data_IF_244157323761
#
_entry.id   IF_244157323761
#
_cell.length_a   1.000
_cell.length_b   1.000
_cell.length_c   1.000
_cell.angle_alpha   90.00
_cell.angle_beta   90.00
_cell.angle_gamma   90.00
#
_symmetry.space_group_name_H-M   'P 1'
#
loop_
_entity.id
_entity.type
_entity.pdbx_description
1 polymer ?
#
# COMPACT_ATOMS: atom_id res chain seq x y z
N UNK A 1 23.58 -27.42 -77.35
CA UNK A 1 24.65 -26.75 -77.71
C UNK A 1 24.51 -25.41 -77.68
N UNK A 2 25.10 -24.93 -76.97
CA UNK A 2 25.75 -22.96 -77.07
C UNK A 2 26.21 -22.99 -75.50
N UNK A 3 27.11 -22.49 -74.87
CA UNK A 3 28.11 -21.81 -74.11
C UNK A 3 28.14 -20.66 -74.59
N UNK A 4 27.64 -19.70 -73.32
CA UNK A 4 29.17 -19.08 -72.74
C UNK A 4 28.54 -17.76 -72.20
N UNK A 5 28.27 -17.28 -71.05
CA UNK A 5 29.33 -16.06 -70.05
C UNK A 5 28.41 -14.81 -70.12
N UNK A 6 28.20 -14.59 -68.83
CA UNK A 6 27.49 -13.25 -68.07
C UNK A 6 28.56 -12.75 -67.22
N UNK A 7 28.76 -11.60 -66.96
CA UNK A 7 29.75 -11.53 -65.98
C UNK A 7 29.71 -11.08 -64.55
N UNK A 8 30.72 -10.94 -63.76
CA UNK A 8 30.72 -10.87 -62.47
C UNK A 8 30.39 -9.34 -61.85
N UNK A 9 29.47 -8.96 -61.06
CA UNK A 9 29.74 -7.49 -60.38
C UNK A 9 29.28 -8.00 -59.04
N UNK A 10 30.32 -6.72 -58.10
CA UNK A 10 30.31 -7.08 -56.94
C UNK A 10 29.40 -6.80 -56.29
N UNK A 11 29.21 -7.26 -54.69
CA UNK A 11 28.24 -7.60 -53.67
C UNK A 11 28.87 -5.80 -52.79
N UNK A 12 27.83 -5.34 -52.92
CA UNK A 12 27.24 -4.00 -52.18
C UNK A 12 26.16 -4.83 -51.15
N UNK A 13 26.42 -5.18 -49.67
CA UNK A 13 25.59 -5.14 -49.26
C UNK A 13 24.54 -4.33 -48.18
N UNK A 14 23.29 -4.30 -48.48
CA UNK A 14 22.50 -3.03 -48.19
C UNK A 14 21.87 -4.34 -47.08
N UNK A 15 22.08 -4.13 -45.83
CA UNK A 15 21.19 -4.83 -44.57
C UNK A 15 20.07 -3.97 -44.57
N UNK A 16 18.82 -3.87 -45.03
CA UNK A 16 17.50 -3.55 -44.56
C UNK A 16 16.86 -4.69 -43.56
N UNK A 17 16.84 -4.48 -42.79
CA UNK A 17 16.52 -4.99 -41.74
C UNK A 17 15.00 -3.74 -41.33
N UNK A 18 14.19 -4.67 -41.37
CA UNK A 18 13.00 -3.72 -41.61
C UNK A 18 12.58 -4.55 -39.72
N UNK A 19 12.85 -3.63 -38.76
CA UNK A 19 13.02 -3.14 -37.09
C UNK A 19 11.24 -3.43 -37.57
N UNK A 20 10.40 -4.30 -37.13
CA UNK A 20 9.42 -3.96 -36.55
C UNK A 20 9.74 -3.46 -35.20
N UNK A 21 9.36 -2.72 -34.98
CA UNK A 21 9.75 -2.06 -33.23
C UNK A 21 7.96 -2.52 -33.14
N UNK A 22 7.88 -4.01 -32.23
CA UNK A 22 6.94 -4.04 -31.20
C UNK A 22 6.91 -3.30 -30.52
N UNK A 23 6.49 -2.00 -30.39
CA UNK A 23 5.75 -1.29 -29.47
C UNK A 23 5.15 -1.86 -28.31
N UNK A 24 5.96 -2.20 -27.45
CA UNK A 24 5.34 -3.15 -25.96
C UNK A 24 4.91 -1.70 -25.41
N UNK A 25 3.77 -1.46 -25.07
CA UNK A 25 2.82 -0.45 -24.09
C UNK A 25 3.61 -0.74 -22.79
N UNK A 26 4.63 -0.14 -22.45
CA UNK A 26 5.56 0.12 -21.37
C UNK A 26 4.17 1.14 -20.35
N UNK A 27 4.19 0.15 -19.47
CA UNK A 27 3.50 0.25 -18.12
C UNK A 27 3.37 1.78 -17.39
N UNK A 28 2.68 2.58 -17.09
CA UNK A 28 2.73 3.65 -16.16
C UNK A 28 3.49 3.07 -14.90
N UNK A 29 4.73 3.75 -14.70
CA UNK A 29 4.98 4.15 -13.41
C UNK A 29 4.53 4.12 -12.31
N UNK A 30 3.75 2.92 -11.21
CA UNK A 30 2.84 3.64 -10.26
C UNK A 30 3.40 3.42 -8.31
N UNK A 31 3.77 5.05 -8.32
CA UNK A 31 4.21 5.01 -6.51
C UNK A 31 2.71 5.51 -5.74
N UNK A 32 3.34 5.10 -4.25
CA UNK A 32 2.13 4.89 -3.08
C UNK A 32 2.79 5.72 -2.03
N UNK A 33 2.13 6.45 -1.86
CA UNK A 33 2.02 6.78 -0.09
C UNK A 33 1.30 5.69 0.49
N UNK A 34 1.62 5.81 1.94
CA UNK A 34 0.34 5.24 2.71
C UNK A 34 -0.43 6.30 3.15
N UNK A 35 -1.95 5.86 3.23
CA UNK A 35 -3.40 6.52 3.31
C UNK A 35 -2.65 6.94 4.96
N UNK A 36 -3.05 8.10 5.25
CA UNK A 36 -2.86 8.91 6.57
C UNK A 36 -4.01 8.78 7.51
N UNK A 37 -3.66 8.32 8.81
CA UNK A 37 -5.26 8.70 9.25
C UNK A 37 -5.73 9.68 9.85
N UNK A 38 -6.78 10.25 9.93
CA UNK A 38 -7.68 11.25 10.06
C UNK A 38 -8.00 11.82 11.43
N UNK A 39 -7.28 10.74 12.61
CA UNK A 39 -7.45 11.32 13.79
C UNK A 39 -6.69 12.38 14.90
N UNK A 40 -6.05 12.80 13.71
CA UNK A 40 -5.14 13.86 14.13
C UNK A 40 -4.77 15.16 12.67
N UNK A 41 -4.74 16.01 12.72
CA UNK A 41 -4.10 17.35 12.28
C UNK A 41 -2.50 16.54 11.44
N UNK A 42 -2.37 16.76 10.00
CA UNK A 42 -1.65 16.59 9.32
C UNK A 42 -0.20 17.13 10.17
N UNK A 43 1.28 16.47 10.02
CA UNK A 43 2.48 16.70 10.74
C UNK A 43 3.44 16.30 9.60
N UNK A 44 4.83 16.66 10.40
CA UNK A 44 5.82 16.39 9.35
C UNK A 44 5.85 15.00 9.07
N UNK A 45 5.84 14.14 9.95
CA UNK A 45 5.98 12.68 9.19
C UNK A 45 4.57 12.34 8.00
N UNK A 46 3.75 13.22 7.90
CA UNK A 46 2.96 12.88 6.71
C UNK A 46 3.83 13.33 5.47
N UNK A 47 3.85 14.69 5.97
CA UNK A 47 4.55 15.78 4.88
C UNK A 47 6.24 14.70 4.38
N UNK A 48 6.97 14.57 5.23
CA UNK A 48 8.20 13.81 4.83
C UNK A 48 8.12 12.70 3.54
N UNK A 49 6.89 11.66 4.74
CA UNK A 49 6.42 10.27 3.50
C UNK A 49 6.13 10.72 2.30
N UNK A 50 5.01 12.02 1.86
CA UNK A 50 4.80 12.64 0.92
C UNK A 50 5.99 13.35 -0.10
N UNK A 51 6.68 14.02 0.12
CA UNK A 51 7.66 14.52 -0.29
C UNK A 51 8.93 13.55 -0.80
N UNK A 52 9.16 12.52 0.13
CA UNK A 52 10.06 11.20 -0.62
C UNK A 52 9.29 11.02 -1.90
N UNK A 53 7.95 10.35 -1.41
CA UNK A 53 7.49 10.19 -2.79
C UNK A 53 7.31 11.16 -4.31
N UNK A 54 6.61 12.11 -3.81
CA UNK A 54 6.92 13.46 -5.02
C UNK A 54 8.17 13.18 -5.63
N UNK A 55 9.05 13.48 -4.83
CA UNK A 55 10.61 13.70 -5.52
C UNK A 55 10.89 12.62 -6.64
N UNK A 56 10.67 11.15 -6.03
CA UNK A 56 10.37 9.89 -6.71
C UNK A 56 9.86 10.15 -7.88
N UNK A 57 8.42 10.30 -8.12
CA UNK A 57 7.71 10.25 -9.05
C UNK A 57 8.47 11.51 -9.76
N UNK A 58 8.66 12.94 -9.29
CA UNK A 58 9.42 13.86 -10.32
C UNK A 58 10.79 13.20 -10.83
N UNK A 59 11.72 12.73 -10.09
CA UNK A 59 12.76 11.84 -10.81
C UNK A 59 12.44 10.70 -11.96
N UNK A 60 11.29 10.17 -11.61
CA UNK A 60 10.96 8.66 -13.07
C UNK A 60 10.43 9.78 -14.11
N UNK A 61 9.65 10.48 -13.87
CA UNK A 61 9.46 11.68 -14.87
C UNK A 61 10.19 12.00 -15.85
N UNK A 62 11.53 12.67 -15.21
CA UNK A 62 12.12 13.51 -16.07
C UNK A 62 13.11 12.50 -16.49
N UNK A 63 13.29 11.27 -15.98
CA UNK A 63 14.27 10.22 -16.79
C UNK A 63 13.57 9.19 -17.79
N UNK A 64 12.41 9.61 -17.51
CA UNK A 64 11.93 8.84 -18.92
C UNK A 64 11.52 7.33 -18.53
N UNK A 65 12.13 6.64 -17.59
CA UNK A 65 12.53 5.48 -17.33
C UNK A 65 11.32 5.00 -16.37
N UNK A 66 10.38 3.89 -16.08
CA UNK A 66 10.65 2.93 -15.74
C UNK A 66 10.91 2.16 -14.59
N UNK A 67 12.29 2.37 -14.45
CA UNK A 67 13.29 1.76 -13.24
C UNK A 67 14.38 2.24 -13.09
N UNK A 68 14.99 2.39 -11.52
CA UNK A 68 16.21 3.46 -11.70
C UNK A 68 17.51 2.66 -12.29
N UNK A 69 17.99 3.00 -13.12
CA UNK A 69 19.00 2.31 -14.08
C UNK A 69 20.32 3.36 -13.40
N UNK A 70 21.39 3.30 -12.78
CA UNK A 70 22.62 4.17 -12.96
C UNK A 70 22.66 5.64 -13.60
N UNK A 71 22.85 6.16 -13.49
CA UNK A 71 23.08 7.85 -14.41
C UNK A 71 23.61 6.97 -15.46
N UNK A 72 24.18 6.90 -16.69
CA UNK A 72 24.25 6.81 -18.35
C UNK A 72 24.78 8.26 -18.31
N UNK A 73 26.55 8.52 -18.25
CA UNK A 73 26.68 9.70 -18.30
C UNK A 73 26.71 10.58 -19.62
N UNK A 74 25.92 9.39 -20.73
CA UNK A 74 26.22 9.97 -22.05
C UNK A 74 24.85 10.71 -22.33
N UNK A 75 23.81 11.06 -21.60
CA UNK A 75 22.58 11.75 -22.04
C UNK A 75 22.66 13.04 -21.70
N UNK A 76 23.51 13.96 -21.67
CA UNK A 76 23.76 15.42 -21.38
C UNK A 76 24.12 15.95 -22.91
N UNK A 77 23.45 15.46 -23.85
CA UNK A 77 23.32 16.51 -24.95
C UNK A 77 22.26 16.60 -25.99
N UNK A 78 21.82 17.79 -26.40
CA UNK A 78 21.07 18.48 -26.79
C UNK A 78 19.26 18.74 -26.31
N UNK A 79 18.90 19.87 -26.20
CA UNK A 79 17.30 20.51 -26.15
C UNK A 79 17.30 20.80 -24.50
N UNK A 80 17.41 22.01 -24.42
CA UNK A 80 17.22 22.81 -23.34
C UNK A 80 15.68 23.28 -23.68
N UNK A 81 14.81 22.82 -23.63
CA UNK A 81 13.49 23.78 -23.95
C UNK A 81 13.23 24.47 -22.53
N UNK A 82 12.47 25.38 -22.75
CA UNK A 82 12.64 26.74 -21.45
C UNK A 82 11.03 26.25 -20.74
N UNK A 83 10.26 25.52 -21.30
CA UNK A 83 9.34 25.45 -20.84
C UNK A 83 8.76 24.37 -20.41
N UNK A 84 9.29 24.19 -19.22
CA UNK A 84 9.30 22.18 -18.83
C UNK A 84 7.51 22.20 -18.09
N UNK A 85 7.10 21.71 -19.27
CA UNK A 85 5.54 21.59 -18.67
C UNK A 85 5.95 19.72 -18.38
N UNK A 86 5.91 20.18 -16.69
CA UNK A 86 6.33 18.91 -15.89
C UNK A 86 4.88 18.07 -15.95
N UNK A 87 5.50 16.84 -15.90
CA UNK A 87 4.22 15.38 -15.79
C UNK A 87 3.74 15.70 -17.34
N UNK A 88 4.01 14.26 -17.96
CA UNK A 88 3.67 14.04 -18.68
C UNK A 88 2.86 12.59 -18.25
N UNK A 89 1.53 13.01 -17.42
CA UNK A 89 1.06 12.32 -16.63
C UNK A 89 0.56 10.95 -16.94
N UNK A 90 0.68 10.77 -18.38
CA UNK A 90 0.45 9.28 -18.75
C UNK A 90 1.95 7.92 -18.52
N UNK A 91 2.89 9.11 -17.43
CA UNK A 91 3.88 7.67 -17.85
C UNK A 91 4.28 7.49 -15.53
N UNK A 92 3.72 8.84 -15.08
CA UNK A 92 4.17 7.93 -13.63
C UNK A 92 2.37 8.56 -12.88
N UNK A 93 2.12 8.22 -11.56
CA UNK A 93 1.17 7.70 -10.73
C UNK A 93 1.24 7.54 -9.85
N UNK A 94 1.39 9.16 -8.98
CA UNK A 94 1.58 8.50 -7.56
C UNK A 94 0.10 8.99 -6.28
N UNK A 95 -0.25 8.29 -5.99
CA UNK A 95 -1.66 8.26 -5.35
C UNK A 95 -1.06 8.76 -3.68
N UNK A 96 -1.95 9.26 -3.06
CA UNK A 96 -1.79 9.85 -1.71
C UNK A 96 -3.30 9.35 -0.95
N UNK A 97 -3.79 9.83 0.05
CA UNK A 97 -4.87 9.72 0.81
C UNK A 97 -5.15 9.64 2.23
N UNK A 98 -6.27 9.45 2.32
CA UNK A 98 -6.54 9.11 4.07
C UNK A 98 -7.18 7.91 4.49
N UNK A 99 -6.80 7.42 6.00
CA UNK A 99 -7.81 6.30 6.18
C UNK A 99 -8.64 7.40 7.41
N UNK A 100 -9.72 6.77 6.88
CA UNK A 100 -11.03 7.95 7.38
C UNK A 100 -11.93 6.13 8.37
N UNK A 101 -11.76 5.18 8.85
CA UNK A 101 -12.22 3.96 9.33
C UNK A 101 -11.84 3.69 10.36
N UNK A 102 -12.77 3.09 11.40
CA UNK A 102 -12.14 2.23 13.11
C UNK A 102 -12.40 3.07 13.73
N UNK A 103 -11.83 3.06 14.96
CA UNK A 103 -12.60 3.59 16.47
C UNK A 103 -12.07 4.21 16.51
N UNK A 104 -10.83 4.75 16.34
CA UNK A 104 -9.60 5.93 16.87
C UNK A 104 -10.46 6.98 15.87
N UNK A 105 -11.01 6.99 14.30
CA UNK A 105 -11.19 7.81 14.03
C UNK A 105 -12.81 8.14 14.80
N UNK A 106 -13.50 7.28 14.70
CA UNK A 106 -15.04 7.48 15.59
C UNK A 106 -14.46 8.22 16.84
N UNK A 107 -13.92 7.50 17.68
CA UNK A 107 -13.67 8.05 18.94
C UNK A 107 -13.25 9.97 18.71
N UNK A 108 -12.05 10.48 18.16
CA UNK A 108 -12.13 11.83 17.24
C UNK A 108 -13.27 12.93 17.53
N UNK A 109 -14.07 11.77 16.17
CA UNK A 109 -15.10 12.51 16.04
C UNK A 109 -16.84 12.92 17.41
N UNK A 110 -16.56 11.36 18.18
CA UNK A 110 -17.02 11.88 19.45
C UNK A 110 -16.58 13.27 20.23
N UNK A 111 -15.10 13.47 20.24
CA UNK A 111 -14.18 14.30 20.93
C UNK A 111 -14.91 15.89 20.71
N UNK A 112 -15.05 15.68 18.90
CA UNK A 112 -14.72 17.09 18.19
C UNK A 112 -16.75 17.54 17.96
N UNK A 113 -17.64 16.21 19.29
CA UNK A 113 -19.18 16.78 18.68
C UNK A 113 -19.25 16.29 17.34
N UNK A 114 -18.83 15.48 16.62
CA UNK A 114 -19.36 15.03 15.11
C UNK A 114 -19.53 13.80 14.71
N UNK A 115 -20.43 13.91 13.53
CA UNK A 115 -20.60 12.20 13.42
C UNK A 115 -19.41 11.88 12.48
N UNK A 116 -18.87 10.98 12.37
CA UNK A 116 -17.47 10.67 11.92
C UNK A 116 -17.36 10.96 10.73
N UNK A 117 -18.74 10.58 9.25
CA UNK A 117 -18.00 11.23 7.89
C UNK A 117 -18.00 12.63 7.86
N UNK A 118 -18.45 13.20 8.94
CA UNK A 118 -18.98 15.20 9.00
C UNK A 118 -17.06 15.35 9.34
N UNK A 119 -16.69 14.55 10.40
CA UNK A 119 -15.15 14.63 10.77
C UNK A 119 -13.96 14.26 9.78
N UNK A 120 -14.46 13.15 9.25
CA UNK A 120 -13.07 13.12 8.02
C UNK A 120 -13.67 13.75 7.22
N UNK A 121 -15.05 14.64 6.46
CA UNK A 121 -14.78 15.93 5.63
C UNK A 121 -14.18 16.56 5.59
N UNK A 122 -14.14 16.94 7.37
CA UNK A 122 -13.21 18.16 7.67
C UNK A 122 -11.87 18.27 7.86
N UNK A 123 -11.43 16.93 8.26
CA UNK A 123 -10.06 16.71 8.21
C UNK A 123 -8.75 16.04 7.26
N UNK A 124 -9.51 15.14 6.26
CA UNK A 124 -9.08 15.25 5.11
C UNK A 124 -8.76 16.15 3.69
N UNK A 125 -9.44 17.56 4.30
CA UNK A 125 -8.88 18.21 3.06
C UNK A 125 -7.53 19.23 3.41
N UNK A 126 -7.47 19.10 5.12
CA UNK A 126 -5.93 19.40 5.50
C UNK A 126 -4.72 18.61 5.32
N UNK A 127 -5.16 17.60 4.69
CA UNK A 127 -3.62 16.43 4.31
C UNK A 127 -3.54 17.08 2.89
N UNK A 128 -4.66 17.24 2.15
CA UNK A 128 -4.34 18.20 1.21
C UNK A 128 -3.85 19.43 0.82
N UNK A 129 -4.01 19.81 1.91
CA UNK A 129 -3.96 21.44 2.46
C UNK A 129 -1.82 21.67 2.47
N UNK A 130 -2.06 20.30 3.02
CA UNK A 130 -0.49 20.20 3.85
C UNK A 130 0.48 19.58 1.97
N UNK A 131 -0.61 19.25 0.94
CA UNK A 131 0.13 18.64 -0.11
C UNK A 131 0.46 19.75 -1.21
N UNK A 132 -0.79 20.88 -1.01
CA UNK A 132 -0.42 22.02 -1.61
C UNK A 132 0.24 22.87 -0.51
N UNK A 133 0.91 23.19 0.45
CA UNK A 133 1.60 24.18 1.24
C UNK A 133 3.20 23.53 0.82
N UNK A 134 3.34 22.09 0.27
CA UNK A 134 4.65 21.79 0.29
C UNK A 134 4.96 21.04 -1.40
N UNK A 135 4.10 21.86 -2.26
CA UNK A 135 3.80 21.79 -3.61
C UNK A 135 4.16 20.33 -4.05
N UNK A 136 3.57 19.60 -3.70
CA UNK A 136 3.50 17.73 -3.50
C UNK A 136 2.75 17.73 -5.31
N UNK A 137 2.96 17.11 -5.90
CA UNK A 137 1.68 17.06 -7.23
C UNK A 137 1.22 15.53 -7.06
N UNK A 138 0.15 14.94 -6.97
CA UNK A 138 -0.43 13.50 -6.55
C UNK A 138 -1.41 13.28 -7.79
N UNK A 139 -1.88 11.95 -8.18
CA UNK A 139 -2.69 11.78 -9.62
C UNK A 139 -3.96 11.37 -8.91
N UNK A 140 -4.15 10.78 -7.81
CA UNK A 140 -5.13 10.75 -6.85
C UNK A 140 -5.24 10.65 -5.51
N UNK A 141 -6.17 11.40 -5.13
CA UNK A 141 -6.21 11.56 -3.89
C UNK A 141 -7.24 10.62 -3.48
N UNK A 142 -7.37 9.42 -2.12
CA UNK A 142 -8.15 8.43 -1.88
C UNK A 142 -8.56 8.86 -0.88
N UNK A 143 -9.74 8.70 -0.64
CA UNK A 143 -10.17 8.40 0.77
C UNK A 143 -11.32 7.13 1.39
N UNK A 144 -10.84 6.56 2.15
CA UNK A 144 -11.86 5.39 2.38
C UNK A 144 -13.25 4.80 2.59
N UNK A 145 -13.69 6.19 2.83
CA UNK A 145 -15.32 6.56 3.08
C UNK A 145 -15.71 6.80 1.55
N UNK A 146 -15.35 6.62 0.26
CA UNK A 146 -15.59 6.91 -0.80
C UNK A 146 -16.63 5.68 -1.47
N UNK A 147 -17.56 5.85 -1.99
CA UNK A 147 -18.55 4.49 -2.73
C UNK A 147 -17.36 3.96 -3.70
N UNK A 148 -16.10 4.06 -4.21
CA UNK A 148 -15.47 3.61 -4.91
C UNK A 148 -14.64 2.55 -4.46
N UNK A 149 -13.86 2.53 -3.27
CA UNK A 149 -13.33 2.06 -2.29
C UNK A 149 -13.78 1.41 -1.81
N UNK A 150 -15.25 0.99 -1.38
CA UNK A 150 -16.34 0.25 -0.32
C UNK A 150 -16.40 -0.80 -1.48
N UNK A 151 -16.37 -0.13 -3.15
CA UNK A 151 -17.02 -1.45 -3.82
C UNK A 151 -15.77 -2.29 -4.03
N UNK A 152 -14.42 -1.36 -4.13
CA UNK A 152 -13.08 -2.05 -4.19
C UNK A 152 -13.14 -3.29 -3.05
N UNK A 153 -13.23 -2.99 -1.93
CA UNK A 153 -13.34 -3.93 -0.32
C UNK A 153 -14.01 -5.07 -0.47
N UNK A 154 -15.11 -4.87 -0.88
CA UNK A 154 -16.96 -5.92 -0.89
C UNK A 154 -16.16 -6.76 -2.39
N UNK A 155 -15.63 -6.18 -3.36
CA UNK A 155 -15.12 -6.90 -4.66
C UNK A 155 -13.80 -8.16 -4.32
N UNK A 156 -12.87 -7.65 -3.42
CA UNK A 156 -11.57 -7.99 -2.85
C UNK A 156 -12.40 -9.08 -1.87
N UNK A 157 -13.10 -8.48 -1.04
CA UNK A 157 -14.00 -9.59 -0.06
C UNK A 157 -14.18 -10.90 -0.28
N UNK A 158 -15.18 -11.12 -1.73
CA UNK A 158 -15.66 -11.77 -1.86
C UNK A 158 -14.98 -12.74 -3.09
N UNK A 159 -13.63 -12.20 -3.71
CA UNK A 159 -12.39 -12.79 -4.07
C UNK A 159 -11.91 -13.65 -2.99
N UNK A 160 -11.52 -13.29 -2.61
CA UNK A 160 -11.01 -13.70 -0.99
C UNK A 160 -11.80 -14.73 -0.31
N UNK A 161 -12.68 -14.92 0.07
CA UNK A 161 -13.73 -15.81 0.58
C UNK A 161 -13.94 -16.78 -0.32
N UNK A 162 -13.96 -16.84 -1.65
CA UNK A 162 -14.00 -17.45 -3.09
C UNK A 162 -12.84 -18.36 -2.95
N UNK A 163 -11.51 -17.72 -2.58
CA UNK A 163 -9.98 -18.54 -2.50
C UNK A 163 -9.98 -19.74 -1.55
N UNK A 164 -11.19 -19.84 -0.43
CA UNK A 164 -11.10 -20.78 0.76
C UNK A 164 -9.91 -20.20 1.97
N UNK A 165 -9.46 -19.10 1.61
CA UNK A 165 -8.72 -18.55 2.52
C UNK A 165 -9.11 -17.99 3.80
N UNK A 166 -10.66 -17.58 3.76
CA UNK A 166 -11.05 -17.20 4.59
C UNK A 166 -12.15 -18.26 5.36
N UNK A 167 -12.00 -18.10 7.43
CA UNK A 167 -12.79 -18.73 7.62
C UNK A 167 -13.23 -18.17 9.03
N UNK A 168 -14.80 -18.25 9.71
CA UNK A 168 -14.74 -18.46 11.09
C UNK A 168 -14.37 -18.87 12.18
N UNK A 169 -13.97 -17.81 12.88
CA UNK A 169 -13.71 -18.53 14.25
C UNK A 169 -14.03 -17.98 15.81
N UNK A 170 -14.45 -18.35 16.62
CA UNK A 170 -14.21 -17.60 17.67
C UNK A 170 -13.19 -17.30 18.67
N UNK A 171 -12.56 -16.06 18.27
CA UNK A 171 -11.19 -15.44 18.96
C UNK A 171 -11.38 -15.49 20.61
N UNK A 172 -11.02 -15.45 21.37
CA UNK A 172 -11.05 -15.27 22.83
C UNK A 172 -9.60 -14.85 23.24
N UNK A 173 -9.22 -13.69 24.06
CA UNK A 173 -8.15 -13.17 24.12
C UNK A 173 -8.38 -11.43 24.98
N UNK A 174 -7.21 -11.22 25.54
CA UNK A 174 -6.86 -10.21 26.29
C UNK A 174 -6.97 -8.89 24.66
N UNK A 175 -7.28 -7.56 25.21
CA UNK A 175 -7.23 -6.91 23.92
C UNK A 175 -7.51 -5.34 24.73
N UNK A 176 -6.30 -4.56 23.35
CA UNK A 176 -5.98 -3.10 24.50
C UNK A 176 -6.87 -2.58 22.89
N UNK A 177 -8.14 -1.71 23.51
CA UNK A 177 -9.23 -0.77 22.87
C UNK A 177 -8.17 0.72 22.06
N UNK A 178 -7.32 0.65 23.51
CA UNK A 178 -6.44 2.18 22.30
C UNK A 178 -5.12 1.94 21.66
N UNK A 179 -4.79 0.78 21.86
CA UNK A 179 -3.72 0.17 20.87
C UNK A 179 -4.31 -0.44 19.52
N UNK A 180 -5.56 -1.25 19.90
CA UNK A 180 -6.54 -1.75 18.63
C UNK A 180 -5.74 -3.88 18.57
N UNK A 181 -5.30 -3.62 19.80
CA UNK A 181 -4.34 -4.74 19.45
C UNK A 181 -4.73 -6.15 20.38
N UNK A 182 -4.65 -7.19 20.10
CA UNK A 182 -4.74 -8.58 20.86
C UNK A 182 -3.23 -8.33 22.05
N UNK A 183 -3.24 -9.04 23.15
CA UNK A 183 -2.14 -8.92 24.04
C UNK A 183 -2.30 -10.51 23.89
N UNK A 184 -1.02 -11.84 24.27
CA UNK A 184 -1.37 -12.41 25.09
C UNK A 184 -1.15 -12.35 26.68
N UNK A 185 -1.54 -13.45 26.95
CA UNK A 185 -1.76 -13.69 28.58
C UNK A 185 -0.53 -13.54 29.29
N UNK A 186 0.39 -13.95 29.01
CA UNK A 186 1.80 -12.91 29.65
C UNK A 186 2.17 -11.57 28.91
N UNK A 187 1.88 -11.01 28.46
CA UNK A 187 2.25 -9.91 28.12
C UNK A 187 1.07 -8.65 28.73
N UNK A 188 0.27 -8.78 30.12
CA UNK A 188 -0.67 -8.24 30.46
C UNK A 188 -0.08 -8.51 32.38
N UNK A 189 -0.19 -6.91 32.88
CA UNK A 189 -0.17 -7.29 33.85
C UNK A 189 -1.19 -6.86 35.00
N UNK A 190 -2.09 -7.89 35.20
CA UNK A 190 -2.83 -8.32 36.28
C UNK A 190 -2.44 -7.95 37.47
N UNK A 191 -1.09 -7.44 38.02
CA UNK A 191 -1.22 -6.78 39.59
C UNK A 191 -0.99 -5.34 39.39
N UNK A 192 -1.71 -4.42 38.55
CA UNK A 192 -1.54 -3.17 38.71
C UNK A 192 -2.24 -2.71 39.94
N UNK A 193 -1.74 -1.80 40.55
CA UNK A 193 -2.66 -1.34 41.98
C UNK A 193 -3.97 -0.89 42.03
N UNK A 194 -4.50 -0.23 40.61
CA UNK A 194 -5.97 -0.05 40.17
C UNK A 194 -6.89 -1.22 39.86
N UNK A 195 -6.09 -2.52 39.66
CA UNK A 195 -7.10 -3.72 39.78
C UNK A 195 -8.00 -3.90 38.09
N UNK A 196 -7.29 -3.29 37.40
CA UNK A 196 -7.73 -3.16 35.94
C UNK A 196 -6.58 -3.80 35.14
N UNK A 197 -6.54 -5.20 34.23
CA UNK A 197 -5.41 -5.65 33.68
C UNK A 197 -4.54 -4.46 32.56
N UNK A 198 -3.53 -4.71 32.65
CA UNK A 198 -2.89 -3.52 31.82
C UNK A 198 -1.85 -4.21 30.49
N UNK A 199 -1.73 -3.74 29.35
CA UNK A 199 -0.57 -4.22 28.94
C UNK A 199 0.89 -3.79 29.29
N UNK A 200 1.64 -4.62 29.22
CA UNK A 200 2.98 -4.41 29.77
C UNK A 200 3.98 -3.58 29.26
N UNK A 201 3.42 -3.12 27.77
CA UNK A 201 4.54 -2.41 27.03
C UNK A 201 3.82 -1.23 26.84
N UNK A 202 2.24 -1.07 26.98
CA UNK A 202 1.94 0.39 27.03
C UNK A 202 1.10 0.75 27.84
N UNK A 203 1.22 -0.03 28.96
CA UNK A 203 0.53 0.84 30.04
C UNK A 203 -0.98 0.57 30.25
N UNK A 204 -1.79 0.31 28.67
CA UNK A 204 -2.74 0.90 28.61
C UNK A 204 -3.87 -0.25 29.12
N UNK A 205 -4.79 -0.40 29.64
CA UNK A 205 -6.14 -1.18 30.09
C UNK A 205 -6.34 -2.24 28.75
N UNK A 206 -6.28 -3.34 29.38
CA UNK A 206 -6.63 -4.49 28.05
C UNK A 206 -8.47 -5.13 28.97
N UNK A 207 -9.14 -5.81 28.66
CA UNK A 207 -10.30 -6.33 28.24
C UNK A 207 -10.26 -7.73 27.99
N UNK A 208 -10.99 -8.85 28.58
CA UNK A 208 -10.81 -10.00 27.80
C UNK A 208 -12.08 -10.23 27.26
N UNK A 209 -12.10 -10.58 26.07
CA UNK A 209 -13.03 -10.35 24.67
C UNK A 209 -13.12 -11.59 24.23
N UNK A 210 -14.39 -12.45 24.13
CA UNK A 210 -14.27 -13.99 22.96
C UNK A 210 -15.59 -13.17 22.30
N UNK A 211 -15.07 -13.01 20.87
CA UNK A 211 -15.74 -12.51 19.81
C UNK A 211 -15.95 -13.56 18.34
N UNK A 212 -16.73 -13.79 17.79
CA UNK A 212 -16.66 -14.72 16.82
C UNK A 212 -16.30 -13.73 15.35
N UNK A 213 -14.96 -13.85 14.90
CA UNK A 213 -14.41 -13.03 13.60
C UNK A 213 -14.31 -13.88 12.50
N UNK A 214 -14.33 -13.35 11.00
CA UNK A 214 -13.48 -13.81 9.81
C UNK A 214 -11.96 -13.65 9.80
N UNK A 215 -11.72 -14.82 10.05
CA UNK A 215 -10.09 -14.72 10.09
C UNK A 215 -9.42 -15.35 8.65
N UNK A 216 -8.08 -15.01 8.59
CA UNK A 216 -7.36 -15.21 7.30
C UNK A 216 -6.29 -16.41 7.24
N UNK A 217 -5.81 -16.86 6.65
CA UNK A 217 -5.00 -17.99 6.81
C UNK A 217 -3.72 -17.76 6.38
N UNK A 218 -3.18 -16.34 7.30
CA UNK A 218 -2.14 -15.60 7.29
C UNK A 218 -0.94 -16.42 7.10
N UNK A 219 -0.92 -17.90 7.77
CA UNK A 219 0.05 -18.89 8.49
C UNK A 219 0.24 -19.54 7.08
N UNK A 220 -0.43 -19.63 5.92
CA UNK A 220 -0.56 -20.73 4.83
C UNK A 220 0.77 -20.19 4.19
N UNK A 221 0.99 -18.96 3.88
CA UNK A 221 1.24 -17.73 3.13
C UNK A 221 3.26 -17.81 3.60
N UNK A 222 3.02 -18.48 4.65
CA UNK A 222 4.76 -17.73 5.45
C UNK A 222 5.96 -18.18 3.60
N UNK A 223 5.66 -19.43 3.83
CA UNK A 223 7.22 -19.70 2.70
C UNK A 223 6.86 -18.92 1.33
N UNK A 224 5.73 -18.44 0.84
CA UNK A 224 5.94 -17.58 -0.22
C UNK A 224 6.27 -16.30 0.16
N UNK A 225 6.61 -15.78 1.35
CA UNK A 225 6.20 -14.57 1.21
C UNK A 225 7.40 -14.40 1.81
N UNK A 226 8.61 -15.60 2.39
CA UNK A 226 9.82 -15.36 2.54
C UNK A 226 10.97 -15.45 1.12
N UNK A 227 10.29 -15.90 0.08
CA UNK A 227 10.41 -16.09 -1.45
C UNK A 227 10.20 -14.59 -2.00
N UNK A 228 9.31 -13.97 -1.92
CA UNK A 228 8.74 -12.33 -2.33
C UNK A 228 10.00 -11.62 -1.70
N UNK A 229 10.69 -11.85 -0.18
CA UNK A 229 11.16 -11.02 0.86
C UNK A 229 12.15 -11.14 -0.21
N UNK A 230 12.83 -12.43 -0.23
CA UNK A 230 14.17 -12.58 -1.04
C UNK A 230 14.36 -12.00 -2.73
N UNK A 231 13.24 -11.88 -2.84
CA UNK A 231 13.21 -11.33 -4.55
C UNK A 231 14.25 -9.96 -4.93
N UNK A 232 14.14 -9.02 -3.86
CA UNK A 232 14.80 -7.82 -3.55
C UNK A 232 13.97 -6.64 -3.29
N UNK A 233 12.69 -6.99 -3.08
CA UNK A 233 11.25 -6.10 -2.62
C UNK A 233 12.02 -4.42 -2.27
N UNK A 234 12.82 -5.48 -0.99
CA UNK A 234 13.55 -4.16 -0.33
C UNK A 234 14.77 -3.61 -0.88
N UNK A 235 15.80 -2.61 -1.08
CA UNK A 235 16.40 -2.16 -1.81
C UNK A 235 17.76 -2.49 -1.11
N UNK A 236 18.49 -3.27 -1.99
CA UNK A 236 20.20 -3.75 -1.13
C UNK A 236 20.99 -3.11 -0.59
N UNK A 237 20.42 -1.67 0.24
CA UNK A 237 21.17 -0.83 1.23
C UNK A 237 21.19 -1.09 2.12
N UNK A 238 22.00 -0.90 3.18
CA UNK A 238 22.43 -1.53 4.65
C UNK A 238 21.18 -1.40 5.39
N UNK A 239 20.51 0.53 5.39
CA UNK A 239 19.22 0.77 6.12
C UNK A 239 17.99 -0.04 5.70
N UNK A 240 17.66 -0.63 3.84
CA UNK A 240 16.56 -1.36 3.94
C UNK A 240 17.06 -2.80 4.38
N UNK A 241 18.05 -3.70 4.26
CA UNK A 241 18.29 -4.87 4.68
C UNK A 241 17.94 -5.16 5.97
N UNK A 242 17.98 -3.95 7.07
CA UNK A 242 17.05 -4.25 8.43
C UNK A 242 15.55 -4.41 8.20
N UNK A 243 15.30 -3.65 7.36
CA UNK A 243 13.80 -3.61 7.52
C UNK A 243 13.23 -5.45 6.94
N UNK A 244 14.26 -5.73 5.87
CA UNK A 244 14.51 -7.06 5.29
C UNK A 244 14.25 -8.17 6.42
N UNK A 245 14.83 -8.02 7.44
CA UNK A 245 15.19 -9.05 8.25
C UNK A 245 14.37 -8.80 9.18
N UNK A 246 14.08 -7.81 9.45
CA UNK A 246 12.67 -7.78 10.41
C UNK A 246 11.60 -8.05 9.97
N UNK A 247 10.77 -7.79 9.04
CA UNK A 247 10.02 -8.43 7.74
C UNK A 247 9.89 -10.02 8.28
N UNK A 248 11.13 -10.75 7.66
CA UNK A 248 11.18 -11.69 7.96
C UNK A 248 11.16 -12.37 9.34
N UNK A 249 11.55 -12.18 10.22
CA UNK A 249 10.88 -12.32 11.46
C UNK A 249 9.78 -12.00 11.62
N UNK A 250 8.52 -11.22 11.91
CA UNK A 250 7.44 -11.32 11.41
C UNK A 250 6.92 -12.04 10.76
N UNK A 251 7.23 -12.83 9.28
CA UNK A 251 6.12 -13.75 8.94
C UNK A 251 6.75 -15.17 9.68
N UNK A 252 7.74 -15.38 10.02
CA UNK A 252 8.30 -16.45 10.68
C UNK A 252 7.18 -16.59 12.52
N UNK A 253 7.12 -15.34 12.82
CA UNK A 253 5.89 -15.00 13.81
C UNK A 253 4.47 -15.13 13.65
N UNK A 254 3.93 -15.31 12.14
CA UNK A 254 2.90 -14.56 12.01
C UNK A 254 1.42 -16.14 12.16
N UNK A 255 0.66 -15.21 12.50
CA UNK A 255 -0.25 -16.13 12.71
C UNK A 255 -1.88 -15.76 12.31
N UNK A 256 -2.85 -17.19 11.63
CA UNK A 256 -3.96 -16.54 11.40
C UNK A 256 -4.44 -15.26 12.08
N UNK A 257 -5.18 -14.30 10.83
CA UNK A 257 -5.33 -13.07 11.71
C UNK A 257 -6.95 -12.28 11.46
N UNK A 258 -7.64 -11.61 12.30
CA UNK A 258 -9.16 -11.02 12.50
C UNK A 258 -8.82 -10.35 11.11
N UNK A 259 -9.89 -10.78 10.09
CA UNK A 259 -9.93 -9.66 9.28
C UNK A 259 -11.80 -8.71 9.11
N UNK A 260 -12.42 -9.08 10.35
CA UNK A 260 -13.29 -8.43 10.80
C UNK A 260 -13.36 -8.05 12.63
N UNK A 261 -14.45 -7.55 12.74
CA UNK A 261 -14.99 -7.08 13.79
C UNK A 261 -16.46 -6.72 14.32
N UNK A 262 -16.74 -7.15 15.24
CA UNK A 262 -18.33 -7.15 15.32
C UNK A 262 -18.94 -5.66 15.34
N UNK A 263 -19.82 -5.69 14.84
CA UNK A 263 -20.29 -3.78 15.05
C UNK A 263 -20.48 -3.41 16.15
N UNK A 264 -20.83 -4.26 17.21
CA UNK A 264 -20.92 -3.75 18.66
C UNK A 264 -19.47 -3.63 19.11
N UNK A 265 -18.25 -3.21 18.51
CA UNK A 265 -17.36 -2.86 19.05
C UNK A 265 -16.54 -1.87 18.16
N UNK A 266 -17.09 -2.03 16.84
CA UNK A 266 -16.90 -0.88 15.87
C UNK A 266 -17.76 -0.69 15.05
N UNK A 267 -18.30 0.32 15.00
CA UNK A 267 -19.54 0.28 14.02
C UNK A 267 -19.06 1.90 12.73
N UNK A 268 -18.07 1.74 12.73
CA UNK A 268 -17.53 3.21 11.69
C UNK A 268 -16.30 2.00 10.58
N UNK A 269 -16.67 1.83 9.74
CA UNK A 269 -15.94 0.93 9.04
C UNK A 269 -17.12 0.07 7.92
N UNK A 270 -16.55 -0.55 7.06
CA UNK A 270 -17.02 -1.47 6.06
C UNK A 270 -17.64 -2.29 6.70
N UNK A 271 -19.04 -2.60 6.08
CA UNK A 271 -19.53 -3.74 6.53
C UNK A 271 -18.84 -4.78 5.58
N UNK A 272 -19.13 -6.14 6.01
CA UNK A 272 -18.46 -7.18 5.42
C UNK A 272 -19.40 -7.76 4.63
N UNK A 273 -19.24 -8.29 3.55
CA UNK A 273 -20.31 -8.45 2.35
C UNK A 273 -21.12 -9.84 3.04
N UNK A 274 -23.03 -9.42 2.80
CA UNK A 274 -23.50 -10.76 3.34
C UNK A 274 -23.48 -10.60 4.52
N UNK A 275 -22.58 -10.50 5.37
CA UNK A 275 -22.80 -10.31 7.00
C UNK A 275 -23.08 -8.47 7.94
N UNK A 276 -24.28 -8.08 7.89
CA UNK A 276 -23.97 -6.84 8.64
C UNK A 276 -23.78 -6.42 9.65
N UNK A 277 -23.57 -7.57 10.85
CA UNK A 277 -23.17 -7.74 12.15
C UNK A 277 -21.84 -7.77 12.46
N UNK A 278 -20.87 -7.68 10.89
CA UNK A 278 -19.59 -7.66 11.04
C UNK A 278 -18.69 -6.69 10.52
N UNK A 279 -18.02 -5.85 10.87
CA UNK A 279 -17.29 -4.81 10.11
C UNK A 279 -15.68 -5.24 9.52
N UNK A 280 -15.21 -4.72 8.40
CA UNK A 280 -14.05 -4.78 7.93
C UNK A 280 -13.14 -4.49 8.69
N UNK A 281 -11.80 -5.14 9.03
CA UNK A 281 -10.47 -4.81 9.87
C UNK A 281 -10.17 -3.61 9.07
N UNK A 282 -9.76 -2.65 9.90
CA UNK A 282 -9.01 -1.18 9.31
C UNK A 282 -7.99 -1.41 8.49
N UNK A 283 -7.22 -2.15 8.58
CA UNK A 283 -5.74 -2.82 7.65
C UNK A 283 -6.44 -3.73 6.81
N UNK A 284 -6.99 -4.52 6.81
CA UNK A 284 -7.83 -4.75 5.32
C UNK A 284 -8.52 -3.95 4.50
N UNK A 285 -9.34 -3.02 5.07
CA UNK A 285 -9.44 -1.48 4.37
C UNK A 285 -8.85 -1.05 3.22
N UNK A 286 -8.07 -0.65 4.59
CA UNK A 286 -6.71 0.54 4.09
C UNK A 286 -6.16 -0.23 3.30
N UNK A 287 -5.13 -1.19 3.03
CA UNK A 287 -4.45 -1.86 2.24
C UNK A 287 -5.13 -1.80 0.53
N UNK A 288 -6.58 -1.94 0.66
CA UNK A 288 -7.08 -1.91 -0.60
C UNK A 288 -7.12 -0.67 -1.32
N UNK A 289 -6.79 0.52 -0.65
CA UNK A 289 -6.78 1.85 -1.62
C UNK A 289 -5.88 1.46 -2.62
N UNK A 290 -4.92 0.68 -2.85
CA UNK A 290 -3.74 0.81 -3.46
C UNK A 290 -4.38 0.03 -4.83
N UNK A 291 -5.14 -0.89 -4.93
CA UNK A 291 -5.96 -1.27 -5.86
C UNK A 291 -6.58 -0.39 -6.51
N UNK A 292 -7.77 0.15 -5.61
CA UNK A 292 -8.92 1.62 -6.21
C UNK A 292 -8.81 2.37 -6.75
N UNK A 293 -7.52 2.34 -6.17
CA UNK A 293 -7.14 4.38 -6.96
C UNK A 293 -6.41 3.56 -8.53
N UNK A 294 -6.01 2.62 -9.11
CA UNK A 294 -6.36 1.92 -10.16
C UNK A 294 -7.60 1.31 -10.84
N UNK A 295 -8.67 1.80 -10.51
CA UNK A 295 -10.17 1.49 -11.08
C UNK A 295 -10.22 0.00 -10.25
N UNK A 296 -9.91 -0.84 -9.18
CA UNK A 296 -10.30 -1.83 -9.52
C UNK A 296 -12.02 -1.61 -8.57
N UNK A 297 -12.39 -2.45 -8.93
CA UNK A 297 -12.63 -3.99 -9.76
C UNK A 297 -12.68 -3.89 -11.29
N UNK A 298 -11.90 -4.23 -11.80
CA UNK A 298 -11.55 -4.15 -13.14
C UNK A 298 -12.96 -4.82 -14.28
N UNK A 299 -13.45 -4.27 -14.81
CA UNK A 299 -14.32 -5.01 -15.65
C UNK A 299 -14.11 -5.98 -16.20
N UNK A 300 -12.75 -6.10 -16.81
CA UNK A 300 -12.27 -7.62 -17.41
C UNK A 300 -11.16 -7.42 -16.77
N UNK A 301 -10.72 -8.41 -16.72
CA UNK A 301 -8.73 -8.67 -16.55
C UNK A 301 -7.65 -7.57 -17.47
N UNK A 302 -8.15 -7.94 -18.66
CA UNK A 302 -7.11 -7.04 -20.05
C UNK A 302 -8.11 -6.15 -20.54
N UNK A 303 -9.33 -5.47 -19.56
CA UNK A 303 -10.07 -3.84 -20.29
C UNK A 303 -9.25 -3.08 -21.00
N UNK A 304 -7.64 -3.17 -20.75
CA UNK A 304 -6.82 -2.39 -21.71
C UNK A 304 -6.97 -0.94 -21.27
N UNK A 305 -7.63 -0.40 -20.21
CA UNK A 305 -7.55 1.01 -19.25
C UNK A 305 -6.13 1.41 -18.57
N UNK A 306 -5.98 2.73 -18.96
CA UNK A 306 -4.57 3.08 -18.33
C UNK A 306 -4.58 2.94 -16.52
N UNK A 307 -6.19 2.65 -15.64
CA UNK A 307 -5.86 2.67 -14.72
C UNK A 307 -5.87 1.38 -14.22
N UNK A 308 -6.44 0.16 -14.99
CA UNK A 308 -5.88 -1.36 -14.79
C UNK A 308 -4.47 -1.35 -14.77
N UNK A 309 -3.43 -1.03 -16.04
CA UNK A 309 -2.01 -1.09 -16.57
C UNK A 309 -1.40 -0.58 -15.44
N UNK A 310 -1.79 -0.01 -13.78
CA UNK A 310 -0.62 0.77 -13.26
C UNK A 310 -0.71 -0.39 -12.56
N UNK A 311 -1.21 -1.31 -11.90
CA UNK A 311 -1.52 -2.31 -11.10
C UNK A 311 0.11 -3.08 -11.61
N UNK A 312 1.04 -4.22 -10.55
CA UNK A 312 1.01 -3.54 -9.10
C UNK A 312 1.69 -2.23 -9.27
N UNK A 313 1.86 -1.78 -7.97
CA UNK A 313 2.88 -0.86 -7.77
C UNK A 313 4.09 -0.93 -8.00
N UNK A 314 4.68 0.09 -8.22
CA UNK A 314 6.38 0.18 -8.98
C UNK A 314 7.16 0.12 -7.32
N UNK A 315 6.81 1.21 -6.66
CA UNK A 315 7.33 1.71 -5.21
C UNK A 315 6.22 2.06 -4.42
N UNK A 316 6.44 1.58 -3.48
CA UNK A 316 5.87 1.90 -1.95
C UNK A 316 6.44 2.52 -0.61
N UNK A 317 6.49 3.74 -0.68
CA UNK A 317 6.81 4.17 0.41
C UNK A 317 5.97 3.96 1.91
N UNK A 318 6.51 3.97 2.55
CA UNK A 318 6.43 3.44 3.98
C UNK A 318 7.25 3.52 5.36
N UNK A 319 6.53 4.47 6.28
CA UNK A 319 7.53 4.21 7.52
C UNK A 319 7.20 3.42 8.19
N UNK A 320 8.36 2.92 9.20
CA UNK A 320 8.93 1.54 9.98
C UNK A 320 7.64 0.96 10.89
N UNK A 321 6.61 1.70 11.10
CA UNK A 321 5.25 1.35 12.17
C UNK A 321 4.45 0.63 11.18
N UNK A 322 4.54 0.74 9.69
CA UNK A 322 3.26 -0.05 8.90
C UNK A 322 4.27 -1.22 8.33
N UNK A 323 5.37 -1.91 8.70
CA UNK A 323 5.91 -2.36 7.75
C UNK A 323 5.29 -3.90 8.29
N UNK A 324 4.65 -4.20 9.27
CA UNK A 324 4.03 -5.43 9.18
C UNK A 324 2.92 -5.67 8.19
N UNK A 325 1.88 -4.07 7.86
CA UNK A 325 1.34 -4.87 7.10
C UNK A 325 1.18 -4.66 5.62
N UNK A 326 2.18 -4.15 5.31
CA UNK A 326 2.87 -3.90 3.69
C UNK A 326 3.78 -5.10 3.44
N UNK A 327 4.28 -5.79 4.44
CA UNK A 327 5.27 -7.06 3.60
C UNK A 327 5.12 -8.20 4.62
N UNK A 328 4.02 -8.02 4.99
CA UNK A 328 3.12 -9.14 6.04
C UNK A 328 2.07 -9.42 4.79
N UNK A 329 1.21 -8.91 5.58
CA UNK A 329 -0.36 -8.97 5.02
C UNK A 329 -0.87 -8.61 4.17
N UNK A 330 -0.53 -7.58 3.46
CA UNK A 330 -0.98 -7.02 1.88
C UNK A 330 -0.15 -8.17 1.11
N UNK A 331 1.19 -9.05 0.81
CA UNK A 331 1.68 -9.61 0.23
C UNK A 331 0.75 -10.75 0.17
N UNK A 332 0.37 -11.28 1.03
CA UNK A 332 -0.55 -12.41 1.81
C UNK A 332 -1.77 -12.33 1.41
N UNK A 333 -2.20 -11.27 1.26
CA UNK A 333 -4.08 -11.04 0.47
C UNK A 333 -3.93 -11.15 -0.81
N UNK A 334 -2.56 -10.28 -1.61
CA UNK A 334 -2.70 -10.43 -2.85
C UNK A 334 -2.09 -11.97 -3.65
N UNK A 335 -1.31 -12.84 -3.05
CA UNK A 335 -1.06 -14.02 -3.10
C UNK A 335 -2.58 -14.77 -2.94
N UNK A 336 -3.37 -14.72 -1.61
CA UNK A 336 -4.53 -15.18 -1.76
C UNK A 336 -5.44 -15.20 -2.97
N UNK A 337 -5.27 -13.84 -3.52
CA UNK A 337 -6.34 -13.74 -4.75
C UNK A 337 -5.57 -13.65 -6.19
N UNK A 338 -4.09 -14.35 -6.37
CA UNK A 338 -3.64 -14.25 -7.08
C UNK A 338 -3.35 -13.04 -7.58
N UNK A 339 -3.11 -12.16 -7.17
CA UNK A 339 -2.86 -10.71 -7.82
C UNK A 339 -1.43 -10.72 -7.79
N UNK A 340 -0.67 -9.72 -8.56
CA UNK A 340 0.68 -9.37 -8.92
C UNK A 340 1.03 -8.46 -7.41
N UNK A 341 2.13 -8.87 -6.44
CA UNK A 341 3.17 -8.08 -5.76
C UNK A 341 3.71 -6.81 -6.32
N UNK A 342 3.73 -5.72 -5.07
CA UNK A 342 4.80 -4.84 -5.29
C UNK A 342 6.18 -5.08 -5.45
N UNK A 343 6.87 -3.98 -6.20
CA UNK A 343 8.18 -4.09 -6.45
C UNK A 343 8.92 -3.87 -5.72
N UNK A 344 8.82 -2.72 -5.44
CA UNK A 344 9.81 -2.09 -4.43
C UNK A 344 9.17 -1.39 -3.12
N UNK A 345 9.51 -2.12 -1.83
CA UNK A 345 9.37 -1.79 -0.37
C UNK A 345 10.06 -0.57 -0.23
N UNK A 346 10.42 0.91 0.05
CA UNK A 346 10.91 2.02 0.67
C UNK A 346 10.78 2.30 1.94
N UNK A 347 11.14 1.65 3.17
CA UNK A 347 10.93 2.00 4.53
C UNK A 347 11.59 3.51 5.07
N UNK A 348 11.45 4.20 5.81
CA UNK A 348 12.10 5.36 6.29
C UNK A 348 11.51 5.16 7.81
N UNK A 349 12.81 5.66 8.52
CA UNK A 349 12.34 5.89 10.18
C UNK A 349 11.52 7.30 10.47
N UNK A 350 11.11 7.80 11.49
CA UNK A 350 10.45 8.45 11.55
C UNK A 350 11.33 10.21 11.74
N UNK A 351 10.95 11.33 11.74
CA UNK A 351 11.07 12.33 11.72
C UNK A 351 11.05 12.54 13.22
N UNK A 352 12.16 12.59 14.00
CA UNK A 352 12.23 13.18 15.33
C UNK A 352 12.46 14.59 15.55
N UNK A 353 11.49 15.31 16.20
CA UNK A 353 11.56 16.79 16.46
C UNK A 353 12.16 16.59 18.41
N UNK A 354 13.31 17.31 18.76
CA UNK A 354 13.41 17.24 19.86
C UNK A 354 13.56 15.44 20.80
N UNK A 355 14.05 14.79 20.00
CA UNK A 355 13.75 13.37 20.25
C UNK A 355 12.63 12.66 20.62
N UNK A 356 11.33 13.41 19.96
CA UNK A 356 10.26 13.19 20.18
C UNK A 356 9.73 12.58 18.65
N UNK A 357 8.86 11.82 18.54
CA UNK A 357 8.38 11.43 17.63
C UNK A 357 7.48 12.69 16.87
N UNK A 358 7.38 13.32 15.52
CA UNK A 358 6.71 13.97 15.28
C UNK A 358 5.56 14.22 14.56
#
# INVERSE_FOLDING_TARGET
MEFFSQPVLRTAAGNHSRCFASTRFEKPFFITCPIFYVNAKPHLGHAYTTCLADAWARYSCLRNQPILKPFQQDYIASTYSPVFDYCNLNKTFLSCGTDEHGSKVRRAATVNNLDPLQYCNRMSPLFETLCHATHIKYNDFIRTTETRHVKAVHQFWNRLNASGNVYRSKYSGWYCVSDEAFYAPWEIDETNLSGVPVSKETGNPVEWIEEENYMFKLSSFKNDLHKWLDSGVFHKSSNQSVWCNMAHNMVDNSQDISISRPKSRSDWGIHVPGDNEQIVYVWFDALINYLTVTGFPWSNVNDGSFKQSLWPPDVQFLGKDIIRFHAVLWPALLMAVNLPLPRLLICHHHVLVDNVKS
#
